data_IF_994653424513
#
_entry.id   IF_994653424513
#
_cell.length_a   1.000
_cell.length_b   1.000
_cell.length_c   1.000
_cell.angle_alpha   90.00
_cell.angle_beta   90.00
_cell.angle_gamma   90.00
#
_symmetry.space_group_name_H-M   'P 1'
#
loop_
_entity.id
_entity.type
_entity.pdbx_description
1 polymer ?
#
# COMPACT_ATOMS: atom_id res chain seq x y z
N UNK A 1 27.28 -13.01 -8.97
CA UNK A 1 26.15 -13.13 -10.17
C UNK A 1 24.74 -12.34 -9.59
N UNK A 2 24.17 -11.70 -9.94
CA UNK A 2 22.74 -11.13 -9.13
C UNK A 2 22.23 -10.94 -10.14
N UNK A 3 21.12 -12.13 -11.02
CA UNK A 3 20.52 -11.41 -12.03
C UNK A 3 18.82 -11.34 -12.44
N UNK A 4 18.59 -11.38 -10.36
CA UNK A 4 16.74 -11.11 -10.02
C UNK A 4 16.42 -9.83 -10.16
N UNK A 5 15.92 -8.61 -10.35
CA UNK A 5 15.74 -7.45 -9.88
C UNK A 5 14.78 -6.88 -11.00
N UNK A 6 15.60 -7.11 -12.57
CA UNK A 6 15.59 -5.94 -13.75
C UNK A 6 13.58 -6.34 -13.72
N UNK A 7 12.76 -7.00 -12.97
CA UNK A 7 11.43 -6.74 -13.21
C UNK A 7 10.28 -5.58 -12.54
N UNK A 8 10.95 -5.95 -10.93
CA UNK A 8 10.15 -5.09 -10.36
C UNK A 8 9.90 -3.64 -10.73
N UNK A 9 11.51 -3.15 -10.98
CA UNK A 9 11.34 -1.46 -11.73
C UNK A 9 9.96 -1.27 -12.66
N UNK A 10 9.59 -1.93 -13.61
CA UNK A 10 8.95 -2.15 -14.74
C UNK A 10 7.16 -2.22 -13.91
N UNK A 11 7.09 -2.52 -13.21
CA UNK A 11 5.45 -2.81 -12.21
C UNK A 11 5.01 -1.80 -11.78
N UNK A 12 3.95 -1.59 -13.26
CA UNK A 12 3.45 -0.25 -12.91
C UNK A 12 1.91 -0.21 -11.94
N UNK A 13 1.72 -1.59 -11.50
CA UNK A 13 0.36 -1.91 -11.01
C UNK A 13 0.29 -3.71 -10.83
N UNK A 14 -0.26 -3.75 -9.09
CA UNK A 14 -0.21 -4.91 -8.55
C UNK A 14 -2.16 -4.61 -7.91
N UNK A 15 -2.41 -5.94 -8.63
CA UNK A 15 -3.73 -6.36 -8.07
C UNK A 15 -4.19 -7.58 -7.61
N UNK A 16 -4.17 -7.85 -6.24
CA UNK A 16 -4.67 -9.00 -5.25
C UNK A 16 -5.84 -9.26 -4.99
N UNK A 17 -6.35 -10.37 -5.21
CA UNK A 17 -7.65 -11.15 -4.64
C UNK A 17 -7.20 -11.81 -3.70
N UNK A 18 -7.03 -10.85 -2.16
CA UNK A 18 -6.66 -11.66 -1.15
C UNK A 18 -8.21 -13.11 -0.52
N UNK A 19 -9.24 -12.84 -1.21
CA UNK A 19 -10.36 -14.00 -0.92
C UNK A 19 -10.50 -15.26 -1.24
N UNK A 20 -9.18 -15.83 -1.95
CA UNK A 20 -8.18 -16.68 -2.40
C UNK A 20 -7.21 -17.63 -2.00
N UNK A 21 -7.67 -18.42 -1.51
CA UNK A 21 -6.08 -19.42 -0.60
C UNK A 21 -6.71 -19.32 0.86
N UNK A 22 -5.89 -20.21 1.23
CA UNK A 22 -5.87 -20.15 2.94
C UNK A 22 -4.73 -19.59 3.34
N UNK A 23 -3.59 -19.10 2.77
CA UNK A 23 -2.29 -19.15 3.36
C UNK A 23 -2.00 -17.55 3.68
N UNK A 24 -1.37 -17.53 5.01
CA UNK A 24 -1.06 -16.14 5.16
C UNK A 24 -0.21 -15.67 4.46
N UNK A 25 -0.10 -14.74 4.30
CA UNK A 25 1.41 -14.08 3.54
C UNK A 25 1.92 -12.70 4.57
N UNK A 26 3.51 -13.05 4.88
CA UNK A 26 4.20 -11.99 5.60
C UNK A 26 4.54 -10.70 4.22
N UNK A 27 4.79 -10.00 4.29
CA UNK A 27 5.27 -8.81 3.94
C UNK A 27 6.02 -8.06 4.36
N UNK A 28 7.49 -8.14 4.04
CA UNK A 28 8.73 -7.49 4.02
C UNK A 28 8.32 -6.17 4.21
N UNK A 29 8.68 -5.07 5.45
CA UNK A 29 8.78 -3.55 5.24
C UNK A 29 9.05 -2.80 3.96
N UNK A 30 10.03 -3.85 3.32
CA UNK A 30 11.10 -3.39 2.03
C UNK A 30 9.83 -3.76 0.74
N UNK A 31 9.04 -4.48 1.05
CA UNK A 31 8.45 -5.28 -0.30
C UNK A 31 8.37 -4.19 -1.81
N UNK A 32 8.30 -2.76 -1.90
CA UNK A 32 7.84 -1.98 -2.31
C UNK A 32 9.36 -1.12 -3.01
N UNK A 33 10.43 -1.23 -1.96
CA UNK A 33 11.62 -0.60 -2.61
C UNK A 33 12.23 -0.46 -3.81
N UNK A 34 12.23 -1.42 -4.42
CA UNK A 34 12.37 -1.82 -5.85
C UNK A 34 11.08 -1.67 -7.30
N UNK A 35 10.11 -1.05 -6.49
CA UNK A 35 8.95 -0.80 -7.18
C UNK A 35 8.65 0.67 -7.71
N UNK A 36 9.83 1.82 -7.86
CA UNK A 36 9.60 3.32 -8.12
C UNK A 36 8.54 3.53 -9.23
N UNK A 37 8.26 2.35 -9.93
CA UNK A 37 7.13 2.91 -11.16
C UNK A 37 5.81 2.33 -10.58
N UNK A 38 5.08 2.29 -9.39
CA UNK A 38 4.29 1.42 -8.61
C UNK A 38 3.21 2.68 -9.39
N UNK A 39 2.06 2.51 -9.48
CA UNK A 39 0.91 3.58 -9.78
C UNK A 39 -0.14 3.13 -8.62
N UNK A 40 -0.19 1.38 -9.25
CA UNK A 40 -1.71 1.10 -9.12
C UNK A 40 -1.60 0.32 -7.81
N UNK A 41 -1.98 0.04 -6.69
CA UNK A 41 -1.79 -0.87 -5.27
C UNK A 41 -3.41 -1.30 -5.05
N UNK A 42 -4.08 -2.48 -5.51
CA UNK A 42 -4.71 -3.00 -4.91
C UNK A 42 -5.29 -4.17 -4.12
N UNK A 43 -5.01 -4.14 -2.95
CA UNK A 43 -5.63 -5.42 -2.23
C UNK A 43 -7.43 -5.52 -1.95
N UNK A 44 -7.62 -6.53 -2.32
CA UNK A 44 -9.13 -6.58 -2.20
C UNK A 44 -9.48 -8.25 -1.41
N UNK A 45 -10.53 -7.69 -0.45
CA UNK A 45 -10.88 -9.18 0.27
C UNK A 45 -12.42 -9.05 0.69
N UNK A 46 -13.12 -9.61 -0.13
CA UNK A 46 -14.50 -10.17 0.02
C UNK A 46 -14.59 -10.94 1.22
N UNK A 47 -13.85 -11.49 2.25
CA UNK A 47 -14.37 -11.99 3.73
C UNK A 47 -13.66 -11.54 4.90
N UNK A 48 -13.88 -11.90 6.03
CA UNK A 48 -13.70 -11.13 7.03
C UNK A 48 -12.62 -11.12 7.94
N UNK A 49 -11.39 -11.95 7.07
CA UNK A 49 -10.14 -12.34 7.09
C UNK A 49 -8.80 -11.02 7.14
N UNK A 50 -7.96 -11.48 8.01
CA UNK A 50 -6.80 -10.50 7.90
C UNK A 50 -5.92 -11.46 6.40
N UNK A 51 -5.19 -11.31 5.89
CA UNK A 51 -4.26 -12.19 4.92
C UNK A 51 -2.75 -11.81 4.65
N UNK A 52 -2.86 -10.53 4.71
CA UNK A 52 -1.63 -10.11 5.18
C UNK A 52 -1.14 -9.53 6.36
N UNK A 53 0.06 -9.69 7.01
CA UNK A 53 0.70 -9.34 8.06
C UNK A 53 1.69 -8.02 7.65
N UNK A 54 1.65 -7.35 8.20
CA UNK A 54 3.35 -6.21 8.50
C UNK A 54 4.07 -6.54 9.78
N UNK A 55 5.55 -6.35 9.48
CA UNK A 55 6.02 -6.79 10.94
C UNK A 55 5.16 -5.16 11.76
N UNK A 56 5.83 -5.00 13.40
CA UNK A 56 4.97 -4.09 14.22
C UNK A 56 5.17 -2.69 13.72
N UNK A 57 6.12 -2.21 12.76
CA UNK A 57 7.03 -0.78 12.39
C UNK A 57 6.54 -0.68 10.84
N UNK A 58 5.39 -1.33 10.53
CA UNK A 58 4.53 -1.53 9.17
C UNK A 58 5.43 -1.49 8.11
N UNK A 59 5.28 -0.92 7.11
CA UNK A 59 6.03 -0.33 5.82
C UNK A 59 7.24 0.42 5.94
N UNK A 60 8.23 0.24 5.43
CA UNK A 60 9.42 1.18 5.60
C UNK A 60 8.96 2.43 4.07
N UNK A 61 8.67 1.82 3.24
CA UNK A 61 8.85 2.21 1.92
C UNK A 61 6.74 2.52 0.50
N UNK A 62 6.80 3.36 0.56
CA UNK A 62 5.50 2.98 -0.90
C UNK A 62 6.38 4.46 -2.12
N UNK A 63 5.93 3.88 -2.84
CA UNK A 63 6.14 4.84 -4.26
C UNK A 63 5.53 5.98 -4.16
N UNK A 64 6.14 6.88 -4.31
CA UNK A 64 5.37 8.71 -5.06
C UNK A 64 4.91 8.53 -5.76
N UNK A 65 5.17 7.44 -6.84
CA UNK A 65 4.10 7.51 -7.86
C UNK A 65 3.07 7.03 -7.64
N UNK A 66 2.37 6.56 -7.15
CA UNK A 66 1.45 5.90 -6.38
C UNK A 66 0.37 6.81 -6.69
N UNK A 67 -1.01 6.55 -7.26
CA UNK A 67 -1.55 7.22 -7.83
C UNK A 67 -3.69 6.55 -7.50
N UNK A 68 -3.47 5.45 -6.91
CA UNK A 68 -4.43 4.59 -6.36
C UNK A 68 -4.13 4.07 -5.50
N UNK A 69 -4.03 3.87 -4.47
CA UNK A 69 -4.14 2.79 -2.92
C UNK A 69 -5.62 2.24 -2.77
N UNK A 70 -5.43 1.02 -2.73
CA UNK A 70 -6.99 0.18 -2.31
C UNK A 70 -6.21 -1.05 -1.35
N UNK A 71 -6.97 -0.85 -0.21
CA UNK A 71 -6.01 -2.41 0.53
C UNK A 71 -7.28 -2.04 1.72
N UNK A 72 -7.94 -3.23 1.73
CA UNK A 72 -8.85 -3.98 2.47
C UNK A 72 -8.01 -3.90 3.57
N UNK A 73 -8.33 -3.83 5.07
CA UNK A 73 -7.58 -4.48 6.21
C UNK A 73 -6.69 -4.39 6.30
N UNK A 74 -5.48 -3.03 6.04
CA UNK A 74 -4.43 -2.99 6.11
C UNK A 74 -4.13 -2.86 7.62
N UNK A 75 -2.84 -3.34 7.50
CA UNK A 75 -2.84 -3.86 9.40
C UNK A 75 -2.21 -2.94 10.04
N UNK A 76 -0.88 -2.10 9.68
CA UNK A 76 -0.63 -0.73 10.77
C UNK A 76 -1.74 0.42 10.22
N UNK A 77 -1.27 1.09 11.75
CA UNK A 77 -1.63 2.02 12.37
C UNK A 77 -1.45 3.13 11.24
N UNK A 78 -0.85 3.59 10.53
CA UNK A 78 0.22 4.25 9.68
C UNK A 78 0.91 3.88 8.39
N UNK A 79 0.93 5.28 7.57
CA UNK A 79 1.75 5.07 6.50
C UNK A 79 2.95 5.52 6.15
N UNK A 80 3.78 5.11 5.50
CA UNK A 80 5.50 5.01 6.09
C UNK A 80 5.51 6.98 5.71
N UNK A 81 6.27 7.13 6.94
CA UNK A 81 6.31 8.86 7.04
C UNK A 81 7.14 9.66 6.00
N UNK A 82 7.98 8.33 4.96
CA UNK A 82 8.40 9.47 3.81
C UNK A 82 7.46 9.43 2.55
N UNK A 83 6.61 8.59 2.54
CA UNK A 83 5.76 8.83 1.55
C UNK A 83 4.70 10.10 1.28
N UNK A 84 5.03 10.68 0.03
CA UNK A 84 4.56 12.03 -0.41
C UNK A 84 3.07 11.73 -1.49
N UNK A 85 2.25 11.97 -1.14
CA UNK A 85 0.88 12.02 -1.84
C UNK A 85 0.43 12.50 -2.77
N UNK A 86 1.52 13.55 -3.33
CA UNK A 86 1.42 14.26 -4.34
C UNK A 86 0.67 13.71 -5.20
N UNK A 87 0.93 12.76 -5.78
CA UNK A 87 0.20 12.03 -7.19
C UNK A 87 -1.12 11.41 -6.60
N UNK A 88 -1.59 11.24 -5.83
CA UNK A 88 -2.33 10.03 -5.02
C UNK A 88 -3.80 10.72 -5.77
N UNK A 89 -4.78 9.80 -6.32
CA UNK A 89 -5.79 10.43 -7.07
C UNK A 89 -7.15 9.42 -6.35
N UNK A 90 -6.95 8.39 -6.01
CA UNK A 90 -7.58 7.38 -4.73
C UNK A 90 -7.35 6.80 -4.14
N UNK A 91 -8.01 7.22 -2.89
CA UNK A 91 -7.51 6.11 -1.55
C UNK A 91 -8.81 5.81 -1.30
N UNK A 92 -8.73 4.33 -0.79
CA UNK A 92 -9.71 3.40 -0.14
C UNK A 92 -8.88 2.10 0.61
N UNK A 93 -9.26 2.15 2.24
CA UNK A 93 -8.42 1.31 2.75
C UNK A 93 -9.50 1.03 4.22
N UNK A 94 -10.31 -0.13 3.55
CA UNK A 94 -11.67 -0.19 4.46
C UNK A 94 -11.78 -1.19 5.34
N UNK A 95 -12.06 -1.04 6.75
CA UNK A 95 -11.61 -1.97 7.95
C UNK A 95 -10.02 -2.23 8.57
N UNK A 96 -9.44 -0.90 8.11
CA UNK A 96 -8.06 -0.85 8.45
C UNK A 96 -7.54 -0.45 9.56
N UNK A 97 -6.93 -0.82 10.16
CA UNK A 97 -6.07 -0.64 11.64
C UNK A 97 -5.58 0.82 11.68
N UNK A 98 -5.47 1.80 11.00
CA UNK A 98 -5.04 3.18 10.24
C UNK A 98 -5.79 3.89 11.86
N UNK A 99 -4.89 5.33 12.89
CA UNK A 99 -4.98 5.76 13.50
C UNK A 99 -4.55 6.90 12.98
N UNK A 100 -3.67 7.14 11.81
CA UNK A 100 -3.00 8.33 11.49
C UNK A 100 -2.89 7.81 9.79
N UNK A 101 -3.34 9.00 9.12
CA UNK A 101 -2.95 8.69 7.45
C UNK A 101 -1.41 8.86 7.74
N UNK A 102 -1.38 10.06 7.99
CA UNK A 102 0.03 10.51 7.38
C UNK A 102 1.08 11.45 8.75
N UNK A 103 2.14 11.28 8.95
CA UNK A 103 2.66 12.65 9.25
C UNK A 103 2.66 14.20 9.44
N UNK A 104 2.14 15.05 10.03
CA UNK A 104 2.48 16.33 10.10
C UNK A 104 1.15 16.96 9.40
N UNK A 105 0.60 17.80 9.41
CA UNK A 105 -0.17 18.79 9.29
C UNK A 105 -0.16 19.64 7.73
N UNK A 106 0.70 18.98 6.93
CA UNK A 106 0.90 20.43 5.40
C UNK A 106 1.29 19.17 4.42
N UNK A 107 0.46 17.56 4.38
CA UNK A 107 0.21 17.03 3.34
C UNK A 107 0.09 17.26 1.57
N UNK A 108 0.25 16.92 1.02
CA UNK A 108 -0.08 17.37 -0.60
C UNK A 108 -1.28 16.75 -1.05
N UNK A 109 -2.04 16.65 -0.51
CA UNK A 109 -3.20 16.08 -1.47
C UNK A 109 -3.74 16.51 -2.74
N UNK A 110 -3.04 17.10 -3.16
CA UNK A 110 -3.48 17.75 -4.59
C UNK A 110 -4.09 17.79 -5.76
N UNK A 111 -4.16 16.31 -5.72
CA UNK A 111 -4.34 15.51 -6.96
C UNK A 111 -5.54 14.68 -6.46
N UNK A 112 -5.55 14.36 -5.03
CA UNK A 112 -6.81 13.88 -4.56
C UNK A 112 -8.22 13.79 -4.40
N UNK A 113 -9.10 12.80 -5.39
CA UNK A 113 -10.60 13.38 -5.95
C UNK A 113 -11.38 12.14 -5.39
N UNK A 114 -10.82 11.04 -4.70
CA UNK A 114 -11.62 10.28 -3.60
C UNK A 114 -10.68 9.84 -3.03
N UNK A 115 -11.11 9.81 -1.75
CA UNK A 115 -10.55 9.41 -0.47
C UNK A 115 -11.77 8.51 0.36
N UNK A 116 -11.90 7.17 0.95
CA UNK A 116 -12.82 6.80 2.21
C UNK A 116 -11.94 5.31 2.77
N UNK A 117 -11.98 5.61 4.24
CA UNK A 117 -11.11 4.73 5.27
C UNK A 117 -11.80 3.84 6.10
N UNK A 118 -13.36 4.02 5.97
CA UNK A 118 -14.04 3.27 6.85
C UNK A 118 -14.11 2.33 7.06
#
# INVERSE_FOLDING_TARGET
MNEEYQGAERVEALSLDMSQGSRMIQLSPKVFEEMDNLRLLRFYNNNNRVKLHLPQEGLEYLPNTLRLLHWDRYPSASLPSNFCPENMVYLEMPGSSLTQLWEGDNVPLVNLKFCDLR
#
